data_IF_281316951330
#
_entry.id   IF_281316951330
#
_cell.length_a   1.000
_cell.length_b   1.000
_cell.length_c   1.000
_cell.angle_alpha   90.00
_cell.angle_beta   90.00
_cell.angle_gamma   90.00
#
_symmetry.space_group_name_H-M   'P 1'
#
loop_
_entity.id
_entity.type
_entity.pdbx_description
1 polymer ?
#
# COMPACT_ATOMS: atom_id res chain seq x y z
N UNK A 1 -10.17 12.14 -15.09
CA UNK A 1 -10.04 11.78 -13.76
C UNK A 1 -9.24 12.72 -13.31
N UNK A 2 -10.30 13.25 -12.07
CA UNK A 2 -9.94 14.75 -11.12
C UNK A 2 -8.83 14.23 -10.31
N UNK A 3 -7.86 15.14 -10.50
CA UNK A 3 -6.50 14.99 -9.40
C UNK A 3 -6.39 16.60 -8.57
N UNK A 4 -6.97 15.74 -7.23
CA UNK A 4 -7.49 16.61 -6.27
C UNK A 4 -5.67 17.30 -5.80
N UNK A 5 -5.54 18.41 -6.22
CA UNK A 5 -4.46 19.24 -5.42
C UNK A 5 -4.39 19.33 -3.92
N UNK A 6 -3.64 18.09 -3.29
CA UNK A 6 -3.36 18.19 -2.01
C UNK A 6 -2.59 19.34 -2.24
N UNK A 7 -2.80 20.66 -0.65
CA UNK A 7 -2.01 21.51 0.22
C UNK A 7 -1.05 21.36 -0.06
N UNK A 8 0.57 22.18 -0.77
CA UNK A 8 1.65 21.94 -0.30
C UNK A 8 2.02 22.36 0.92
N UNK A 9 2.01 21.44 2.09
CA UNK A 9 2.79 21.41 3.34
C UNK A 9 4.36 21.71 3.02
N UNK A 10 4.39 23.27 3.36
CA UNK A 10 5.86 23.60 3.43
C UNK A 10 6.64 22.43 4.37
N UNK A 11 7.57 21.93 4.22
CA UNK A 11 8.55 21.15 5.21
C UNK A 11 8.62 22.02 5.90
N UNK A 12 8.32 22.04 7.35
CA UNK A 12 9.28 22.87 8.82
C UNK A 12 10.59 22.39 8.67
N UNK A 13 11.35 22.50 7.84
CA UNK A 13 12.98 22.35 8.24
C UNK A 13 13.78 23.27 8.53
N UNK A 14 13.30 24.78 8.44
CA UNK A 14 14.13 26.06 9.02
C UNK A 14 13.33 26.60 9.73
N UNK A 15 12.69 25.95 10.91
CA UNK A 15 12.63 26.84 12.46
C UNK A 15 13.66 25.79 13.46
N UNK A 16 14.49 26.78 13.74
CA UNK A 16 15.59 26.64 15.04
C UNK A 16 14.46 27.02 16.19
N UNK A 17 14.06 25.28 16.26
CA UNK A 17 13.24 25.37 17.50
C UNK A 17 14.39 25.28 19.33
N UNK A 18 13.96 26.61 20.12
CA UNK A 18 14.02 25.80 21.18
C UNK A 18 13.18 24.58 21.39
N UNK A 19 13.88 23.50 22.19
CA UNK A 19 13.08 22.62 23.09
C UNK A 19 11.77 22.89 23.55
N UNK A 20 10.73 22.26 23.02
CA UNK A 20 9.59 21.53 23.97
C UNK A 20 8.53 20.78 23.36
N UNK A 21 8.40 19.51 23.54
CA UNK A 21 6.60 19.11 23.87
C UNK A 21 5.73 18.53 22.78
N UNK A 22 5.55 17.82 22.36
CA UNK A 22 4.45 16.88 22.17
C UNK A 22 3.20 17.32 20.76
N UNK A 23 3.27 16.11 20.44
CA UNK A 23 1.85 15.37 19.85
C UNK A 23 0.51 16.68 18.73
N UNK A 24 0.88 16.33 17.29
CA UNK A 24 -0.40 15.63 16.49
C UNK A 24 -0.16 15.01 15.72
N UNK A 25 -0.39 14.55 14.94
CA UNK A 25 0.21 13.60 13.11
C UNK A 25 -0.42 13.93 12.25
N UNK A 26 0.65 14.43 10.93
CA UNK A 26 -0.21 14.15 9.82
C UNK A 26 0.72 13.12 9.18
N UNK A 27 -0.22 12.42 8.34
CA UNK A 27 -0.31 11.47 7.33
C UNK A 27 -1.51 11.25 6.64
N UNK A 28 -2.49 11.38 6.11
CA UNK A 28 -3.56 10.78 4.70
C UNK A 28 -2.51 9.95 3.96
N UNK A 29 -2.21 8.94 4.47
CA UNK A 29 -1.54 7.67 3.54
C UNK A 29 -3.09 7.28 3.06
N UNK A 30 -2.82 7.14 1.09
CA UNK A 30 -3.53 6.51 0.90
C UNK A 30 -2.73 5.05 0.84
N UNK A 31 -2.89 4.40 2.25
CA UNK A 31 -3.12 2.74 2.63
C UNK A 31 -3.74 2.43 2.64
N UNK A 32 -4.54 1.60 2.02
CA UNK A 32 -5.99 0.78 2.65
C UNK A 32 -5.42 0.59 4.10
N UNK A 33 -7.04 0.54 4.60
CA UNK A 33 -6.60 0.25 6.32
C UNK A 33 -6.44 -1.29 6.87
N UNK A 34 -5.35 -1.62 6.56
CA UNK A 34 -4.83 -2.82 7.29
C UNK A 34 -4.35 -1.72 8.62
N UNK A 35 -5.45 -2.63 9.81
CA UNK A 35 -5.01 -1.71 10.91
C UNK A 35 -3.58 -2.51 11.02
N UNK A 36 -3.12 -1.46 12.02
CA UNK A 36 -1.67 -2.00 11.80
C UNK A 36 -1.24 -2.73 13.22
N UNK A 37 -1.19 -4.23 12.67
CA UNK A 37 -0.83 -5.14 13.17
C UNK A 37 0.50 -4.78 14.06
N UNK A 38 0.20 -4.70 15.66
CA UNK A 38 1.29 -4.13 16.19
C UNK A 38 2.48 -5.50 16.26
N UNK A 39 2.79 -5.53 15.35
CA UNK A 39 3.75 -6.88 15.02
C UNK A 39 5.03 -6.87 15.91
N UNK A 40 5.15 -7.23 17.20
CA UNK A 40 6.76 -7.12 17.79
C UNK A 40 8.26 -7.35 17.29
N UNK A 41 8.48 -6.67 17.61
CA UNK A 41 10.14 -6.61 17.43
C UNK A 41 10.92 -7.73 17.33
N UNK A 42 10.24 -9.06 17.82
CA UNK A 42 10.32 -10.22 18.08
C UNK A 42 9.73 -11.06 16.99
N UNK A 43 8.38 -10.89 16.75
CA UNK A 43 7.79 -11.29 16.07
C UNK A 43 6.59 -11.78 16.81
N UNK A 44 5.32 -12.85 16.21
CA UNK A 44 4.61 -13.16 17.02
C UNK A 44 4.85 -14.49 17.42
N UNK A 45 4.82 -15.05 18.50
CA UNK A 45 5.16 -16.82 18.93
C UNK A 45 3.87 -17.21 18.53
N UNK A 46 3.80 -17.99 17.55
CA UNK A 46 2.37 -18.98 16.75
C UNK A 46 2.62 -20.52 17.24
N UNK A 47 3.75 -20.56 18.39
CA UNK A 47 3.51 -22.45 18.97
C UNK A 47 1.94 -22.51 19.67
N UNK A 48 1.82 -23.44 19.26
CA UNK A 48 0.44 -24.11 19.87
C UNK A 48 -0.53 -23.22 19.00
N UNK A 49 -0.40 -22.08 18.28
CA UNK A 49 -1.47 -21.68 17.77
C UNK A 49 -2.04 -21.98 16.48
N UNK A 50 -3.70 -22.08 16.32
CA UNK A 50 -4.18 -22.66 14.97
C UNK A 50 -4.27 -22.15 14.00
N UNK A 51 -3.58 -22.17 12.85
CA UNK A 51 -3.99 -21.57 11.32
C UNK A 51 -6.19 -21.83 10.87
N UNK A 52 -6.06 -20.71 10.88
CA UNK A 52 -7.69 -20.41 10.90
C UNK A 52 -8.64 -20.93 9.58
N UNK A 53 -7.36 -21.32 8.63
CA UNK A 53 -7.99 -21.78 7.20
C UNK A 53 -8.81 -22.67 7.40
N UNK A 54 -8.93 -23.93 8.21
CA UNK A 54 -9.23 -25.01 8.49
C UNK A 54 -10.99 -24.85 8.26
N UNK A 55 -11.36 -23.48 8.37
CA UNK A 55 -12.81 -22.68 8.39
C UNK A 55 -13.45 -22.14 7.03
N UNK A 56 -12.34 -22.20 6.52
CA UNK A 56 -12.56 -21.32 5.08
C UNK A 56 -13.40 -22.59 4.40
N UNK A 57 -14.79 -22.09 3.59
CA UNK A 57 -15.09 -22.85 2.44
C UNK A 57 -14.71 -22.81 0.82
N UNK A 58 -14.39 -23.31 0.10
CA UNK A 58 -14.08 -23.17 -1.31
C UNK A 58 -14.97 -21.70 -1.85
N UNK A 59 -16.17 -21.42 -1.54
CA UNK A 59 -16.49 -20.05 -1.68
C UNK A 59 -15.96 -19.26 -0.76
N UNK A 60 -15.13 -19.08 -0.03
CA UNK A 60 -14.38 -18.57 0.55
C UNK A 60 -13.13 -17.73 0.25
N UNK A 61 -12.45 -18.95 -0.74
CA UNK A 61 -11.27 -18.91 -1.08
C UNK A 61 -11.40 -18.02 -2.72
N UNK A 62 -10.74 -16.92 -2.86
CA UNK A 62 -10.64 -16.72 -4.17
C UNK A 62 -9.23 -16.86 -4.59
N UNK A 63 -9.22 -17.91 -5.83
CA UNK A 63 -7.79 -17.96 -6.56
C UNK A 63 -7.40 -16.39 -7.31
N UNK A 64 -6.43 -16.12 -7.00
CA UNK A 64 -5.83 -15.44 -7.82
C UNK A 64 -5.06 -15.75 -8.60
N UNK A 65 -5.16 -16.02 -10.20
CA UNK A 65 -4.81 -16.27 -10.71
C UNK A 65 -3.89 -15.54 -12.01
N UNK A 66 -3.24 -14.33 -11.58
CA UNK A 66 -2.69 -13.07 -11.77
C UNK A 66 -0.82 -14.23 -11.40
N UNK A 67 -0.73 -14.56 -12.35
CA UNK A 67 0.83 -14.63 -12.28
C UNK A 67 1.28 -13.56 -13.02
N UNK A 68 0.90 -12.54 -12.39
CA UNK A 68 1.06 -11.48 -12.89
C UNK A 68 2.73 -10.88 -11.86
N UNK A 69 3.89 -10.72 -12.57
CA UNK A 69 4.93 -10.06 -12.37
C UNK A 69 4.79 -8.77 -11.43
N UNK A 70 4.21 -9.25 -10.15
CA UNK A 70 4.02 -7.20 -9.71
C UNK A 70 4.86 -6.09 -9.87
N UNK A 71 6.22 -6.92 -10.33
CA UNK A 71 7.48 -6.11 -10.64
C UNK A 71 6.90 -5.61 -11.96
N UNK A 72 6.43 -6.26 -13.10
CA UNK A 72 6.37 -5.97 -14.03
C UNK A 72 5.04 -4.69 -14.21
N UNK A 73 4.25 -4.68 -13.01
CA UNK A 73 3.07 -4.42 -13.00
C UNK A 73 3.55 -2.81 -12.33
N UNK A 74 4.38 -2.77 -11.30
CA UNK A 74 5.17 -1.89 -11.01
C UNK A 74 5.57 -0.93 -11.79
N UNK A 75 6.53 -1.40 -12.85
CA UNK A 75 6.89 -0.68 -13.91
C UNK A 75 5.76 -0.14 -14.72
N UNK A 76 4.66 -0.59 -14.76
CA UNK A 76 3.69 0.10 -15.89
C UNK A 76 2.56 0.77 -15.19
N UNK A 77 3.11 0.99 -14.26
CA UNK A 77 2.06 2.20 -12.69
C UNK A 77 2.62 3.46 -12.46
N UNK A 78 3.88 3.42 -12.66
CA UNK A 78 5.33 4.88 -12.64
C UNK A 78 5.25 5.34 -13.94
N UNK A 79 4.95 6.56 -13.91
CA UNK A 79 5.05 7.60 -15.27
C UNK A 79 6.52 7.65 -15.24
N UNK A 80 7.23 7.95 -16.50
CA UNK A 80 8.87 7.90 -16.79
C UNK A 80 8.96 9.80 -16.14
N UNK A 81 10.18 10.01 -15.65
CA UNK A 81 10.67 11.30 -14.61
C UNK A 81 10.39 11.88 -16.01
N UNK A 82 11.16 12.51 -16.96
CA UNK A 82 11.25 13.25 -17.56
C UNK A 82 9.26 13.62 -17.96
N UNK A 83 8.30 12.51 -18.35
CA UNK A 83 7.39 13.05 -18.36
C UNK A 83 6.17 13.79 -17.54
N UNK A 84 6.49 12.97 -16.00
CA UNK A 84 6.12 13.74 -14.97
C UNK A 84 6.83 15.34 -14.83
N UNK A 85 7.80 15.66 -15.23
CA UNK A 85 8.59 16.62 -14.71
C UNK A 85 7.93 17.38 -16.18
N UNK A 86 7.99 17.35 -17.36
CA UNK A 86 7.34 18.30 -18.55
C UNK A 86 5.61 18.41 -17.92
N UNK A 87 5.13 17.19 -17.36
CA UNK A 87 3.37 17.82 -16.91
C UNK A 87 3.62 18.56 -15.78
N UNK A 88 4.47 18.78 -15.06
CA UNK A 88 4.55 19.95 -13.82
C UNK A 88 5.08 21.24 -14.85
N UNK A 89 5.94 21.13 -15.74
CA UNK A 89 6.40 21.92 -16.48
C UNK A 89 4.82 22.87 -17.13
N UNK A 90 4.64 22.30 -18.10
CA UNK A 90 3.09 22.54 -18.45
C UNK A 90 2.40 22.80 -17.84
N UNK A 91 2.14 22.19 -16.05
CA UNK A 91 1.15 23.08 -15.38
C UNK A 91 1.66 24.58 -14.60
N UNK A 92 2.73 24.22 -15.14
CA UNK A 92 3.25 25.49 -14.61
C UNK A 92 3.26 26.83 -15.30
N UNK A 93 3.35 26.65 -16.58
CA UNK A 93 2.92 27.51 -17.56
C UNK A 93 1.58 28.38 -17.96
N UNK A 94 0.25 26.98 -17.61
CA UNK A 94 -0.79 27.44 -17.26
C UNK A 94 -1.46 28.89 -16.93
N UNK A 95 -2.31 29.89 -17.46
CA UNK A 95 -2.27 30.82 -17.18
C UNK A 95 -4.07 31.05 -16.82
N UNK A 96 -4.45 30.14 -15.52
CA UNK A 96 -5.82 29.89 -15.27
C UNK A 96 -6.33 30.41 -14.26
N UNK A 97 -5.61 31.30 -13.61
CA UNK A 97 -5.93 32.33 -12.50
C UNK A 97 -6.70 33.46 -12.72
N UNK A 98 -7.82 34.14 -12.27
CA UNK A 98 -8.33 35.07 -12.41
C UNK A 98 -8.47 36.06 -11.68
N UNK A 99 -8.36 35.54 -9.87
CA UNK A 99 -8.35 36.31 -9.33
C UNK A 99 -7.43 36.13 -8.08
N UNK A 100 -6.67 36.82 -7.26
CA UNK A 100 -5.57 36.48 -6.19
C UNK A 100 -5.68 37.96 -5.40
N UNK A 101 -5.92 37.24 -3.95
CA UNK A 101 -5.52 37.80 -2.87
C UNK A 101 -4.20 38.38 -2.04
N UNK A 102 -3.78 39.50 -2.18
CA UNK A 102 -2.22 39.57 -1.48
C UNK A 102 -2.65 40.10 -0.06
N UNK A 103 -1.64 39.52 0.83
CA UNK A 103 -1.23 40.75 2.32
C UNK A 103 0.40 40.61 2.23
N UNK A 104 1.14 41.46 2.14
CA UNK A 104 2.24 42.11 2.51
C UNK A 104 3.15 41.65 1.42
N UNK A 105 2.70 41.61 -0.09
CA UNK A 105 3.08 41.26 -1.24
C UNK A 105 2.86 39.84 -1.34
N UNK A 106 2.20 38.80 -0.80
CA UNK A 106 2.51 37.48 -0.57
C UNK A 106 0.95 37.19 -1.49
N UNK A 107 1.01 36.28 -2.24
CA UNK A 107 -0.33 35.91 -2.36
C UNK A 107 -0.99 34.33 -1.34
N UNK A 108 -1.96 35.30 -1.00
CA UNK A 108 -2.74 34.27 0.07
C UNK A 108 -3.74 33.27 -0.14
N UNK A 109 -4.09 33.57 -1.21
CA UNK A 109 -5.40 33.06 -2.22
C UNK A 109 -5.40 33.56 -3.57
N UNK A 110 -6.14 32.38 -4.44
CA UNK A 110 -6.13 32.66 -5.55
C UNK A 110 -7.29 31.99 -5.95
N UNK A 111 -8.33 32.31 -7.49
CA UNK A 111 -9.69 31.61 -7.99
C UNK A 111 -9.36 31.48 -9.34
N UNK A 112 -9.63 30.57 -9.61
CA UNK A 112 -9.30 30.07 -11.00
C UNK A 112 -10.63 30.42 -12.01
N UNK A 113 -10.26 30.46 -13.15
CA UNK A 113 -11.67 30.91 -14.18
C UNK A 113 -12.48 29.68 -14.08
N UNK A 114 -12.10 28.58 -14.01
CA UNK A 114 -13.03 27.09 -13.63
C UNK A 114 -13.84 27.47 -12.47
N UNK A 115 -13.94 28.09 -11.33
CA UNK A 115 -13.84 28.45 -10.08
C UNK A 115 -13.09 27.40 -8.74
N UNK A 116 -12.16 26.94 -9.07
CA UNK A 116 -11.14 26.47 -8.56
C UNK A 116 -10.20 27.28 -7.19
N UNK A 117 -10.51 27.19 -6.32
CA UNK A 117 -9.65 27.96 -5.33
C UNK A 117 -9.04 27.46 -4.32
N UNK A 118 -7.29 28.20 -4.59
CA UNK A 118 -6.56 27.60 -4.09
C UNK A 118 -6.09 28.94 -2.47
N UNK A 119 -5.67 27.76 -1.72
CA UNK A 119 -5.72 29.27 -0.60
C UNK A 119 -6.75 27.81 0.95
N UNK A 120 -6.17 29.16 2.29
CA UNK A 120 -6.60 28.04 3.05
C UNK A 120 -7.52 29.46 4.15
N UNK A 121 -8.27 29.05 4.94
CA UNK A 121 -8.75 29.54 5.87
C UNK A 121 -9.39 31.12 5.22
N UNK A 122 -9.63 32.16 6.23
CA UNK A 122 -10.49 33.30 5.72
C UNK A 122 -10.82 33.88 4.49
N UNK A 123 -8.90 33.71 3.43
CA UNK A 123 -9.09 34.36 2.40
C UNK A 123 -9.82 33.31 1.23
N UNK A 124 -10.00 31.88 1.62
CA UNK A 124 -10.59 30.81 0.61
C UNK A 124 -12.00 31.21 0.80
N UNK A 125 -12.48 31.49 2.31
CA UNK A 125 -13.96 31.59 2.55
C UNK A 125 -14.62 32.95 2.26
N UNK A 126 -13.16 33.67 1.97
CA UNK A 126 -13.84 35.31 1.37
C UNK A 126 -14.34 34.54 -0.44
N UNK A 127 -13.74 33.74 -1.22
CA UNK A 127 -13.19 33.39 -2.55
C UNK A 127 -14.61 32.38 -2.37
N UNK A 128 -15.04 31.25 -1.87
CA UNK A 128 -16.47 30.93 -1.90
C UNK A 128 -17.74 31.70 -1.38
N UNK A 129 -17.55 32.37 -0.42
CA UNK A 129 -19.10 33.19 -0.05
C UNK A 129 -18.98 34.16 -0.84
N UNK A 130 -18.01 35.23 -2.02
CA UNK A 130 -18.39 36.04 -3.05
C UNK A 130 -18.44 35.08 -4.35
N UNK A 131 -18.27 33.84 -4.54
CA UNK A 131 -17.88 33.46 -5.60
C UNK A 131 -16.99 34.56 -6.93
N UNK A 132 -17.45 34.55 -7.89
CA UNK A 132 -16.95 35.33 -9.03
C UNK A 132 -17.49 37.14 -9.04
N UNK A 133 -17.80 37.54 -8.32
CA UNK A 133 -18.52 38.60 -7.70
C UNK A 133 -16.88 39.41 -7.49
N UNK A 134 -16.74 40.45 -8.20
CA UNK A 134 -15.65 40.97 -8.09
C UNK A 134 -15.52 42.26 -7.09
N UNK A 135 -16.99 42.64 -6.92
CA UNK A 135 -17.13 43.71 -6.02
C UNK A 135 -17.25 43.10 -4.58
N UNK A 136 -18.20 42.01 -4.69
CA UNK A 136 -18.15 41.47 -3.46
C UNK A 136 -16.89 40.80 -2.68
N UNK A 137 -16.08 40.21 -3.35
CA UNK A 137 -14.58 39.81 -2.93
C UNK A 137 -14.00 41.20 -2.51
N UNK A 138 -13.78 42.67 -3.21
CA UNK A 138 -13.26 43.33 -2.52
C UNK A 138 -13.61 44.35 -1.50
N UNK A 139 -14.92 44.18 -1.12
CA UNK A 139 -15.96 44.28 0.46
C UNK A 139 -15.24 43.52 0.89
N UNK A 140 -15.55 42.02 1.06
CA UNK A 140 -15.23 40.95 2.02
C UNK A 140 -13.56 41.12 2.16
N UNK A 141 -12.49 41.17 1.08
CA UNK A 141 -11.29 41.34 1.65
C UNK A 141 -11.16 42.41 2.67
N UNK A 142 -11.40 43.70 2.33
CA UNK A 142 -11.37 45.14 2.93
C UNK A 142 -11.63 44.67 4.20
N UNK A 143 -12.82 44.30 4.94
CA UNK A 143 -13.30 43.71 5.57
C UNK A 143 -12.12 43.01 6.79
N UNK A 144 -11.73 42.07 6.12
CA UNK A 144 -11.06 40.94 6.81
C UNK A 144 -9.66 41.41 6.78
N UNK A 145 -9.20 41.90 5.86
CA UNK A 145 -7.93 41.98 5.69
C UNK A 145 -7.52 43.57 4.91
N UNK A 146 -7.31 44.62 6.26
CA UNK A 146 -7.12 45.59 5.84
C UNK A 146 -6.11 46.55 4.75
N UNK A 147 -5.64 45.59 5.30
CA UNK A 147 -3.94 46.02 4.17
C UNK A 147 -4.16 44.96 2.99
N UNK A 148 -4.72 44.11 3.14
CA UNK A 148 -4.98 43.32 1.37
C UNK A 148 -5.46 44.05 0.16
N UNK A 149 -4.35 43.56 -0.84
CA UNK A 149 -4.45 43.78 -2.22
C UNK A 149 -5.44 42.77 -3.04
N UNK A 150 -6.09 43.19 -3.57
CA UNK A 150 -6.91 42.19 -4.60
C UNK A 150 -6.61 42.16 -5.97
N UNK A 151 -6.01 41.56 -6.76
CA UNK A 151 -5.48 41.38 -8.46
C UNK A 151 -7.20 40.48 -9.11
N UNK A 152 -7.24 41.48 -9.92
CA UNK A 152 -8.12 40.70 -11.26
C UNK A 152 -8.00 40.60 -12.46
N UNK A 153 -7.84 39.54 -13.24
CA UNK A 153 -7.10 38.79 -14.40
C UNK A 153 -8.32 38.46 -15.24
N UNK A 154 -8.37 39.29 -16.80
CA UNK A 154 -8.77 38.82 -17.62
C UNK A 154 -8.54 37.27 -17.89
N UNK A 155 -9.07 36.55 -18.99
CA UNK A 155 -8.75 35.33 -19.46
C UNK A 155 -7.58 35.07 -20.37
N UNK A 156 -6.58 34.79 -19.86
CA UNK A 156 -5.42 34.56 -20.32
C UNK A 156 -4.21 35.91 -19.98
N UNK A 157 -4.81 36.77 -19.18
CA UNK A 157 -4.39 37.97 -18.71
C UNK A 157 -3.58 37.46 -17.72
N UNK A 158 -3.60 36.55 -16.70
CA UNK A 158 -3.26 36.57 -15.42
C UNK A 158 -1.75 35.47 -15.51
N UNK A 159 -1.16 35.81 -14.22
CA UNK A 159 -0.16 35.03 -13.94
C UNK A 159 -0.21 33.67 -13.93
N UNK A 160 1.24 33.10 -14.61
CA UNK A 160 1.40 31.49 -14.63
C UNK A 160 0.94 31.21 -13.14
N UNK A 161 0.75 29.70 -13.24
CA UNK A 161 0.75 28.85 -12.41
C UNK A 161 1.78 28.71 -11.61
N UNK A 162 3.29 29.04 -11.78
CA UNK A 162 4.50 29.07 -11.44
C UNK A 162 4.53 30.34 -10.80
N UNK A 163 4.12 31.12 -11.45
CA UNK A 163 4.23 32.28 -10.89
C UNK A 163 3.71 32.77 -9.71
N UNK A 164 2.38 31.91 -9.09
CA UNK A 164 1.17 32.33 -8.35
C UNK A 164 2.16 31.22 -7.06
N UNK A 165 2.68 30.36 -7.77
CA UNK A 165 3.55 29.58 -6.63
C UNK A 165 4.42 30.46 -6.05
N UNK A 166 5.12 31.15 -6.35
CA UNK A 166 6.19 31.52 -6.15
C UNK A 166 5.73 32.86 -5.50
N UNK A 167 5.05 33.58 -5.89
CA UNK A 167 4.47 34.29 -5.12
C UNK A 167 3.43 34.30 -3.54
N UNK A 168 3.30 33.29 -3.79
CA UNK A 168 2.84 32.60 -2.28
C UNK A 168 4.36 31.77 -1.13
N UNK A 169 4.80 30.86 -1.88
CA UNK A 169 5.69 30.62 -1.46
C UNK A 169 6.97 31.26 -0.73
N UNK A 170 7.15 31.86 -1.99
CA UNK A 170 8.86 32.90 -1.69
C UNK A 170 9.91 31.75 -2.47
N UNK A 171 9.80 30.74 -2.90
CA UNK A 171 10.39 29.74 -3.63
C UNK A 171 10.18 29.69 -5.26
N UNK A 172 11.15 29.39 -5.93
CA UNK A 172 11.05 29.08 -7.25
C UNK A 172 10.33 28.10 -7.41
N UNK A 173 9.44 28.09 -8.73
CA UNK A 173 8.56 27.01 -8.66
C UNK A 173 9.56 25.62 -9.33
N UNK A 174 10.34 25.99 -10.68
CA UNK A 174 11.48 24.28 -10.69
C UNK A 174 12.23 23.91 -9.73
N UNK A 175 12.42 24.50 -8.02
CA UNK A 175 12.39 23.63 -7.31
C UNK A 175 11.49 22.79 -6.84
N UNK A 176 10.51 23.41 -6.67
CA UNK A 176 9.46 22.50 -6.39
C UNK A 176 8.74 21.14 -7.31
N UNK A 177 9.26 21.50 -8.86
CA UNK A 177 9.59 20.65 -9.62
C UNK A 177 10.27 19.38 -9.26
N UNK A 178 11.42 19.76 -9.52
CA UNK A 178 12.86 19.14 -8.64
C UNK A 178 12.59 18.09 -7.87
N UNK A 179 12.13 18.67 -6.95
CA UNK A 179 11.52 17.96 -5.26
C UNK A 179 10.76 17.34 -5.77
N UNK A 180 9.41 17.21 -6.67
CA UNK A 180 8.55 16.21 -6.60
C UNK A 180 8.93 15.11 -8.04
N UNK A 181 9.94 15.56 -9.01
CA UNK A 181 10.21 14.18 -9.36
C UNK A 181 11.34 13.42 -8.59
N UNK A 182 12.03 13.84 -7.86
CA UNK A 182 13.16 13.43 -7.08
C UNK A 182 11.66 12.64 -6.22
N UNK A 183 11.35 12.90 -5.33
CA UNK A 183 10.45 12.53 -3.92
C UNK A 183 9.55 11.12 -4.59
N UNK A 184 9.23 11.05 -6.12
CA UNK A 184 8.62 9.90 -7.00
C UNK A 184 9.50 9.17 -7.46
N UNK A 185 10.79 9.23 -7.71
CA UNK A 185 11.68 8.53 -8.08
C UNK A 185 12.46 7.84 -6.77
N UNK A 186 12.24 8.34 -5.67
CA UNK A 186 12.69 7.52 -4.85
C UNK A 186 11.32 6.85 -3.94
N UNK A 187 10.36 7.14 -3.96
CA UNK A 187 9.38 6.65 -3.66
C UNK A 187 8.70 5.08 -4.91
N UNK A 188 9.34 5.42 -5.59
CA UNK A 188 9.36 4.18 -6.92
C UNK A 188 10.62 3.20 -6.74
N UNK A 189 11.56 4.01 -6.66
CA UNK A 189 12.86 2.37 -5.72
C UNK A 189 12.65 2.43 -5.01
N UNK A 190 12.31 2.94 -3.71
CA UNK A 190 11.55 2.20 -2.49
C UNK A 190 10.64 1.22 -2.49
N UNK A 191 9.49 0.94 -3.75
CA UNK A 191 8.46 0.34 -4.05
C UNK A 191 9.00 -0.96 -4.51
N UNK A 192 10.45 -0.46 -5.00
CA UNK A 192 10.94 -1.62 -6.53
C UNK A 192 11.70 -2.21 -5.40
N UNK A 193 12.41 -2.03 -4.28
CA UNK A 193 13.19 -2.95 -3.53
C UNK A 193 12.55 -3.52 -2.64
N UNK A 194 11.40 -3.15 -1.70
CA UNK A 194 9.87 -3.84 -1.43
C UNK A 194 9.18 -4.98 -1.99
N UNK A 195 9.21 -4.94 -3.20
CA UNK A 195 8.82 -5.98 -4.09
C UNK A 195 9.64 -7.04 -4.49
N UNK A 196 10.93 -6.58 -4.56
CA UNK A 196 11.78 -7.41 -4.86
C UNK A 196 12.14 -8.07 -3.89
N UNK A 197 12.32 -7.88 -2.46
CA UNK A 197 12.24 -8.43 -1.60
C UNK A 197 11.38 -9.30 -0.49
N UNK A 198 10.51 -9.38 -1.11
CA UNK A 198 8.78 -9.44 -1.31
C UNK A 198 8.94 -10.77 -2.12
N UNK A 199 9.19 -11.11 -3.11
CA UNK A 199 9.98 -11.96 -3.99
C UNK A 199 10.46 -12.63 -3.74
N UNK A 200 11.91 -12.37 -3.31
CA UNK A 200 12.58 -13.58 -2.85
C UNK A 200 12.24 -13.76 -1.41
N UNK A 201 11.60 -13.59 -0.64
CA UNK A 201 11.14 -14.15 0.36
C UNK A 201 10.36 -15.26 -0.10
N UNK A 202 9.37 -14.62 -1.01
CA UNK A 202 8.72 -15.86 -1.49
C UNK A 202 9.33 -17.09 -2.22
N UNK A 203 10.02 -16.68 -3.12
CA UNK A 203 10.96 -17.95 -3.22
C UNK A 203 11.78 -18.99 -2.66
N UNK A 204 12.48 -18.03 -1.59
CA UNK A 204 12.89 -18.76 -0.23
C UNK A 204 11.91 -19.75 0.17
N UNK A 205 10.78 -19.61 0.35
CA UNK A 205 9.95 -20.13 1.07
C UNK A 205 9.57 -21.00 0.22
N UNK A 206 9.28 -20.82 -0.87
CA UNK A 206 8.79 -22.01 -1.99
C UNK A 206 10.04 -23.12 -2.47
N UNK A 207 11.25 -22.90 -2.23
CA UNK A 207 12.41 -23.88 -2.12
C UNK A 207 12.60 -24.53 -0.77
N UNK A 208 11.98 -24.44 0.07
CA UNK A 208 12.67 -24.81 0.73
C UNK A 208 11.93 -26.43 0.79
N UNK A 209 13.45 -27.16 1.30
CA UNK A 209 13.42 -28.59 1.01
C UNK A 209 12.28 -28.99 2.11
N UNK A 210 11.00 -30.00 1.58
CA UNK A 210 10.18 -30.69 2.39
C UNK A 210 10.92 -32.17 2.55
N UNK A 211 11.03 -32.57 3.82
CA UNK A 211 11.79 -33.49 4.46
C UNK A 211 10.33 -34.60 4.63
N UNK A 212 9.59 -34.40 4.70
CA UNK A 212 8.40 -34.83 4.92
C UNK A 212 7.13 -34.77 3.87
N UNK A 213 6.43 -35.87 3.10
CA UNK A 213 4.98 -35.48 2.45
C UNK A 213 4.04 -36.81 2.98
N UNK A 214 3.17 -36.07 3.14
CA UNK A 214 2.12 -36.55 3.33
C UNK A 214 0.82 -37.03 2.40
N UNK A 215 0.49 -38.39 2.30
CA UNK A 215 -0.82 -38.82 1.60
C UNK A 215 -2.19 -39.71 2.11
N UNK A 216 -2.62 -38.99 1.49
CA UNK A 216 -4.35 -39.31 1.69
C UNK A 216 -4.90 -40.13 0.21
N UNK A 217 -4.97 -41.40 0.32
CA UNK A 217 -5.26 -42.17 -1.38
C UNK A 217 -4.92 -41.72 -2.26
N UNK A 218 -3.34 -41.45 -1.92
CA UNK A 218 -2.20 -41.49 -2.76
C UNK A 218 -2.69 -39.81 -3.25
N UNK A 219 -3.41 -38.52 -3.13
CA UNK A 219 -3.34 -37.74 -2.92
C UNK A 219 -2.34 -36.88 -1.66
N UNK A 220 -1.74 -35.84 -2.54
CA UNK A 220 -0.46 -34.99 -1.44
C UNK A 220 -1.46 -34.18 -0.68
N UNK A 221 -1.49 -34.38 0.82
CA UNK A 221 -2.69 -33.26 1.64
C UNK A 221 -1.82 -32.33 2.40
N UNK A 222 0.03 -32.61 2.59
CA UNK A 222 0.74 -31.96 3.28
C UNK A 222 2.15 -32.31 3.32
N UNK A 223 2.85 -31.19 4.15
CA UNK A 223 4.32 -31.41 3.54
C UNK A 223 5.40 -30.70 4.74
N UNK A 224 6.14 -31.26 5.49
CA UNK A 224 6.80 -30.50 5.95
C UNK A 224 8.75 -30.63 6.19
N UNK A 225 8.83 -29.47 6.75
CA UNK A 225 10.22 -29.23 6.68
C UNK A 225 11.41 -29.70 7.22
N UNK A 226 12.92 -29.35 7.57
CA UNK A 226 13.87 -29.90 8.30
C UNK A 226 13.59 -29.15 9.92
N UNK A 227 12.77 -27.96 10.19
CA UNK A 227 12.66 -26.90 10.91
C UNK A 227 11.31 -27.28 11.23
N UNK A 228 10.68 -28.49 11.07
CA UNK A 228 8.92 -28.64 11.55
C UNK A 228 8.06 -27.73 11.43
N UNK A 229 8.31 -26.83 10.51
CA UNK A 229 7.04 -26.23 9.76
C UNK A 229 6.09 -27.23 8.68
N UNK A 230 4.98 -27.38 8.98
CA UNK A 230 4.21 -28.49 8.27
C UNK A 230 3.26 -27.14 6.95
N UNK A 231 3.71 -27.40 6.50
CA UNK A 231 2.83 -26.82 4.96
C UNK A 231 1.30 -27.90 4.81
N UNK A 232 0.07 -27.20 5.19
CA UNK A 232 -0.83 -27.92 5.46
C UNK A 232 -2.19 -26.84 4.63
N UNK A 233 -2.81 -27.04 3.76
CA UNK A 233 -3.85 -26.44 3.32
C UNK A 233 -5.07 -26.61 2.52
N UNK A 234 -5.12 -26.28 1.23
CA UNK A 234 -6.33 -26.26 0.64
C UNK A 234 -6.63 -27.65 0.14
N UNK A 235 -5.32 -28.32 -0.81
CA UNK A 235 -5.63 -30.04 -1.08
C UNK A 235 -5.83 -30.97 0.38
N UNK A 236 -5.22 -30.53 1.49
CA UNK A 236 -6.30 -31.45 2.68
C UNK A 236 -7.59 -30.63 2.93
N UNK A 237 -8.40 -29.71 2.50
CA UNK A 237 -9.37 -29.24 3.03
C UNK A 237 -10.75 -30.00 1.60
N UNK A 238 -10.17 -29.99 0.34
CA UNK A 238 -10.53 -30.78 -0.64
C UNK A 238 -10.76 -32.44 -0.18
N UNK A 239 -9.69 -33.24 0.42
CA UNK A 239 -10.11 -34.37 0.53
C UNK A 239 -10.82 -34.45 1.78
N UNK A 240 -10.96 -33.51 2.34
CA UNK A 240 -11.75 -33.67 3.95
C UNK A 240 -13.35 -33.33 3.09
N UNK A 241 -13.40 -32.62 2.63
CA UNK A 241 -14.89 -32.08 2.34
C UNK A 241 -15.68 -33.67 1.31
N UNK A 242 -14.57 -33.79 0.48
CA UNK A 242 -14.97 -35.05 -0.78
C UNK A 242 -15.72 -36.51 0.50
N UNK A 243 -14.83 -36.60 1.49
CA UNK A 243 -15.42 -37.46 2.52
C UNK A 243 -16.36 -36.94 3.74
N UNK A 244 -16.93 -35.76 3.30
CA UNK A 244 -17.44 -35.36 4.29
C UNK A 244 -17.19 -35.12 5.85
N UNK A 245 -16.30 -34.92 5.89
CA UNK A 245 -15.60 -34.87 7.42
C UNK A 245 -15.85 -33.04 8.03
N UNK A 246 -16.15 -33.28 9.26
CA UNK A 246 -16.60 -31.88 9.82
C UNK A 246 -15.29 -31.25 10.18
N UNK A 247 -14.92 -29.67 9.69
CA UNK A 247 -14.24 -28.93 9.55
C UNK A 247 -13.21 -28.64 11.12
N UNK A 248 -14.19 -29.04 12.18
CA UNK A 248 -13.65 -28.33 13.53
C UNK A 248 -12.60 -30.17 13.94
N UNK A 249 -13.08 -31.08 13.18
CA UNK A 249 -12.16 -32.24 13.31
C UNK A 249 -10.62 -32.15 13.05
N UNK A 250 -10.48 -31.24 11.37
CA UNK A 250 -9.57 -31.27 11.04
C UNK A 250 -8.53 -30.10 11.97
N UNK A 251 -8.89 -29.43 13.34
CA UNK A 251 -7.97 -28.26 13.67
C UNK A 251 -6.76 -28.31 14.05
N UNK A 252 -6.47 -29.91 14.78
CA UNK A 252 -5.27 -30.33 15.40
C UNK A 252 -4.37 -30.25 14.44
N UNK A 253 -4.84 -30.47 12.73
CA UNK A 253 -4.09 -30.81 11.88
C UNK A 253 -3.02 -29.48 11.59
N UNK A 254 -4.17 -28.40 12.35
CA UNK A 254 -3.98 -27.03 11.69
C UNK A 254 -2.89 -25.90 12.88
N UNK A 255 -2.39 -26.89 13.63
CA UNK A 255 -2.16 -26.10 14.66
C UNK A 255 -0.69 -26.28 14.71
N UNK A 256 0.29 -25.08 15.07
CA UNK A 256 1.60 -24.82 14.95
C UNK A 256 1.86 -25.42 15.61
N UNK A 257 2.98 -26.48 15.52
CA UNK A 257 3.80 -27.68 16.49
C UNK A 257 5.29 -28.00 16.15
N UNK A 258 5.98 -27.41 16.07
CA UNK A 258 6.84 -27.66 15.31
C UNK A 258 7.75 -28.97 15.56
N UNK A 259 8.02 -28.89 17.30
CA UNK A 259 8.04 -30.20 17.97
C UNK A 259 7.40 -31.27 17.18
N UNK A 260 6.74 -31.40 16.86
CA UNK A 260 5.95 -33.09 16.89
C UNK A 260 6.45 -33.56 15.21
N UNK A 261 6.86 -34.40 15.74
CA UNK A 261 7.31 -35.55 14.66
C UNK A 261 6.44 -36.12 13.43
N UNK A 262 6.93 -36.24 12.37
CA UNK A 262 6.79 -36.74 10.97
C UNK A 262 5.73 -37.80 11.43
N UNK A 263 5.87 -38.85 12.13
CA UNK A 263 5.37 -39.90 12.66
C UNK A 263 3.61 -39.70 13.44
N UNK A 264 3.93 -38.47 14.75
CA UNK A 264 3.13 -37.74 15.14
C UNK A 264 1.71 -37.40 14.20
N UNK A 265 2.18 -36.84 13.37
CA UNK A 265 1.57 -36.10 12.73
C UNK A 265 0.82 -37.19 11.64
N UNK A 266 1.14 -37.87 11.32
CA UNK A 266 0.84 -39.08 10.53
C UNK A 266 -0.29 -39.52 11.15
N UNK A 267 -0.17 -39.98 12.60
CA UNK A 267 -1.34 -40.33 13.14
C UNK A 267 -2.60 -39.69 13.30
N UNK A 268 -2.30 -38.15 13.60
CA UNK A 268 -3.45 -37.21 13.57
C UNK A 268 -3.98 -37.47 12.42
N UNK A 269 -3.46 -37.31 11.11
CA UNK A 269 -4.01 -37.78 9.91
C UNK A 269 -4.69 -39.41 9.84
N UNK A 270 -4.46 -40.13 10.50
CA UNK A 270 -4.87 -41.43 10.48
C UNK A 270 -5.83 -41.39 11.45
N UNK A 271 -6.15 -40.39 12.23
CA UNK A 271 -7.16 -40.18 13.41
C UNK A 271 -8.44 -39.42 12.82
N UNK A 272 -8.20 -38.72 11.61
CA UNK A 272 -9.38 -38.04 10.73
C UNK A 272 -9.77 -38.47 9.51
N UNK A 273 -8.71 -39.29 8.86
CA UNK A 273 -8.78 -39.85 7.36
C UNK A 273 -9.00 -41.39 7.64
N UNK A 274 -8.29 -42.29 8.67
CA UNK A 274 -8.12 -43.56 8.76
C UNK A 274 -6.87 -44.28 8.02
N UNK A 275 -7.33 -45.40 7.45
CA UNK A 275 -5.83 -46.45 7.13
C UNK A 275 -5.44 -45.99 5.76
N UNK A 276 -5.44 -45.14 5.09
CA UNK A 276 -4.97 -44.44 3.71
C UNK A 276 -3.86 -43.58 3.93
N UNK A 277 -3.36 -43.46 5.21
CA UNK A 277 -2.42 -42.25 5.03
C UNK A 277 -0.88 -42.81 5.25
N UNK A 278 -0.20 -42.48 4.28
CA UNK A 278 0.71 -42.31 3.83
C UNK A 278 1.83 -41.55 4.05
N UNK A 279 2.99 -41.59 4.48
CA UNK A 279 4.45 -40.82 5.00
C UNK A 279 5.59 -41.32 3.94
N UNK A 280 5.85 -39.89 3.24
CA UNK A 280 7.38 -40.76 2.10
C UNK A 280 8.57 -39.56 3.12
N UNK A 281 9.36 -40.27 3.72
CA UNK A 281 10.40 -39.25 4.40
C UNK A 281 11.38 -39.20 3.52
N UNK A 282 12.04 -37.75 3.05
CA UNK A 282 13.40 -37.62 2.46
C UNK A 282 14.84 -37.26 3.04
N UNK A 283 15.49 -37.76 2.66
CA UNK A 283 16.55 -36.65 3.50
C UNK A 283 16.88 -35.50 2.66
N UNK A 284 17.87 -34.14 3.53
CA UNK A 284 17.65 -32.87 2.73
C UNK A 284 18.18 -32.67 1.32
N UNK A 285 19.13 -33.71 0.91
CA UNK A 285 19.33 -33.32 -0.45
C UNK A 285 18.59 -34.07 -1.04
N UNK A 286 17.81 -34.79 -0.96
CA UNK A 286 16.97 -35.76 -2.01
C UNK A 286 15.51 -34.88 -1.81
N UNK A 287 14.80 -34.03 -0.64
CA UNK A 287 13.97 -33.61 -0.48
C UNK A 287 13.20 -32.63 -1.59
N UNK A 288 12.04 -33.26 -1.82
CA UNK A 288 11.14 -32.15 -3.09
C UNK A 288 11.32 -30.25 -2.25
N UNK A 289 11.06 -29.22 -3.30
CA UNK A 289 10.68 -28.10 -2.45
C UNK A 289 9.68 -28.07 -2.43
N UNK A 290 8.82 -26.99 -1.35
CA UNK A 290 7.43 -26.79 -1.14
C UNK A 290 6.69 -27.04 -2.15
N UNK A 291 7.58 -25.95 -3.54
CA UNK A 291 6.69 -25.58 -4.93
C UNK A 291 6.16 -27.11 -5.50
N UNK A 292 7.12 -27.93 -5.69
CA UNK A 292 7.44 -29.17 -6.24
C UNK A 292 6.50 -30.28 -5.54
N UNK A 293 6.36 -30.29 -4.02
CA UNK A 293 5.05 -30.81 -3.82
C UNK A 293 3.61 -30.42 -3.99
N UNK A 294 3.68 -28.95 -3.74
CA UNK A 294 2.25 -28.37 -4.10
C UNK A 294 2.03 -28.67 -5.72
N UNK A 295 2.63 -28.58 -6.45
CA UNK A 295 2.56 -28.86 -7.75
C UNK A 295 1.59 -30.11 -7.92
N UNK A 296 2.58 -31.23 -7.00
CA UNK A 296 1.96 -32.70 -7.21
C UNK A 296 0.53 -33.25 -6.25
N UNK A 297 0.37 -31.85 -5.41
CA UNK A 297 -0.70 -32.31 -4.81
C UNK A 297 -2.19 -31.59 -5.22
N UNK A 298 -1.49 -30.29 -6.68
CA UNK A 298 -2.06 -30.09 -7.67
C UNK A 298 -2.66 -30.52 -9.18
N UNK A 299 -1.85 -31.96 -8.86
CA UNK A 299 -2.05 -32.67 -10.05
C UNK A 299 -2.75 -34.36 -9.71
N UNK A 300 -2.88 -34.41 -8.89
CA UNK A 300 -3.12 -36.18 -8.44
C UNK A 300 -4.75 -35.76 -7.94
#
# INVERSE_FOLDING_TARGET
MQITSTPYQASDTYRTLPKSAENTPSAQQFGQHIDKVNVPAGGFDVRGKVNLIYLLGPEDITEFSGDKSFLADLHTTFKDQTDLEQQYVQKGLQREIGTMIFVDGKAIASQGYDGAIYGQGQAADILNQAGNDPEKIKQLVAQHFPDAHVEFYAEGEGPTNADVFELRYGSAYENYVNEQVQNYSDQYLTNQIAAEENYRRKLMFEQTPQTSVFSVDGQVVASRDDKGFVDVGLPLLIVADERGIARETLKELFRYAPERSPEDYKALLHGVFGGDVELTSYSKAEAPTRAEVRSRAESG
#
